data_IF_299223346050
#
_entry.id   IF_299223346050
#
_cell.length_a   1.000
_cell.length_b   1.000
_cell.length_c   1.000
_cell.angle_alpha   90.00
_cell.angle_beta   90.00
_cell.angle_gamma   90.00
#
_symmetry.space_group_name_H-M   'P 1'
#
loop_
_entity.id
_entity.type
_entity.pdbx_description
1 polymer ?
#
# COMPACT_ATOMS: atom_id res chain seq x y z
N UNK A 1 -18.16 -9.09 19.26
CA UNK A 1 -18.29 -7.56 19.28
C UNK A 1 -19.07 -7.54 17.75
N UNK A 2 -20.47 -6.93 18.27
CA UNK A 2 -21.41 -6.56 16.76
C UNK A 2 -20.52 -5.39 15.62
N UNK A 3 -20.14 -5.26 14.85
CA UNK A 3 -19.53 -4.19 14.35
C UNK A 3 -20.66 -2.92 13.61
N UNK A 4 -20.47 -1.92 12.97
CA UNK A 4 -21.36 -0.66 13.11
C UNK A 4 -21.77 -1.26 11.28
N UNK A 5 -21.36 -2.01 10.43
CA UNK A 5 -22.95 -2.64 9.35
C UNK A 5 -23.62 -3.53 10.46
N UNK A 6 -23.56 -4.04 11.14
CA UNK A 6 -24.48 -4.95 11.91
C UNK A 6 -25.65 -3.97 12.26
N UNK A 7 -24.47 -3.35 13.62
CA UNK A 7 -25.75 -2.49 14.18
C UNK A 7 -26.49 -1.31 13.37
N UNK A 8 -25.85 -0.67 12.31
CA UNK A 8 -26.33 0.19 11.57
C UNK A 8 -27.67 -0.74 10.63
N UNK A 9 -27.19 -2.07 10.39
CA UNK A 9 -28.30 -3.07 9.91
C UNK A 9 -29.65 -2.77 10.33
N UNK A 10 -29.16 -3.70 11.78
CA UNK A 10 -30.46 -3.22 12.72
C UNK A 10 -30.96 -2.40 13.29
N UNK A 11 -30.60 -0.80 12.88
CA UNK A 11 -31.47 0.02 13.16
C UNK A 11 -31.81 0.15 12.05
N UNK A 12 -31.60 0.02 10.63
CA UNK A 12 -32.37 0.10 9.63
C UNK A 12 -33.30 -0.42 9.63
N UNK A 13 -33.72 -2.01 10.15
CA UNK A 13 -34.60 -2.25 10.24
C UNK A 13 -35.57 -2.20 10.98
N UNK A 14 -35.50 -0.68 12.13
CA UNK A 14 -36.74 -0.38 12.63
C UNK A 14 -37.37 0.95 12.13
N UNK A 15 -36.69 1.47 10.68
CA UNK A 15 -37.51 2.08 10.25
C UNK A 15 -38.75 1.52 9.45
N UNK A 16 -39.88 2.60 9.27
CA UNK A 16 -40.97 2.02 8.35
C UNK A 16 -40.50 2.11 7.07
N UNK A 17 -41.28 1.71 5.62
CA UNK A 17 -40.96 2.09 4.48
C UNK A 17 -40.68 2.97 4.13
N UNK A 18 -42.10 4.18 4.87
CA UNK A 18 -41.94 5.56 4.54
C UNK A 18 -40.43 6.70 5.01
N UNK A 19 -39.96 5.82 6.23
CA UNK A 19 -39.24 6.45 6.95
C UNK A 19 -38.04 6.07 6.31
N UNK A 20 -37.90 4.93 5.21
CA UNK A 20 -36.92 4.43 4.76
C UNK A 20 -36.53 5.17 3.36
N UNK A 21 -37.66 5.44 2.92
CA UNK A 21 -37.62 5.88 1.41
C UNK A 21 -37.50 7.68 1.74
N UNK A 22 -37.75 8.15 3.38
CA UNK A 22 -37.76 9.65 3.30
C UNK A 22 -36.04 9.84 3.80
N UNK A 23 -35.86 8.94 4.56
CA UNK A 23 -33.93 9.37 4.79
C UNK A 23 -33.40 8.69 3.38
N UNK A 24 -33.43 8.04 2.26
CA UNK A 24 -32.86 7.67 1.16
C UNK A 24 -33.14 8.89 0.45
N UNK A 25 -34.07 9.38 0.26
CA UNK A 25 -34.67 10.73 -0.66
C UNK A 25 -33.98 11.73 0.33
N UNK A 26 -33.55 11.51 1.34
CA UNK A 26 -32.79 12.79 1.84
C UNK A 26 -31.20 12.98 1.68
N UNK A 27 -30.93 11.85 1.80
CA UNK A 27 -29.50 11.32 1.15
C UNK A 27 -29.16 11.13 -0.06
N UNK A 28 -30.02 11.50 -1.11
CA UNK A 28 -29.98 11.41 -2.01
C UNK A 28 -29.93 12.75 -2.76
N UNK A 29 -30.66 13.49 -2.01
CA UNK A 29 -31.11 15.08 -1.96
C UNK A 29 -29.85 16.02 -1.47
N UNK A 30 -29.36 15.20 -0.32
CA UNK A 30 -28.19 15.97 -0.14
C UNK A 30 -27.47 17.43 -0.43
N UNK A 31 -26.69 16.63 -1.53
CA UNK A 31 -26.25 17.74 -2.46
C UNK A 31 -26.70 18.71 -3.34
N UNK A 32 -28.10 18.52 -3.56
CA UNK A 32 -29.04 19.30 -4.53
C UNK A 32 -29.56 20.49 -3.37
N UNK A 33 -29.24 21.97 -4.17
CA UNK A 33 -29.18 23.16 -3.52
C UNK A 33 -31.13 23.83 -3.43
N UNK A 34 -31.48 22.83 -3.93
CA UNK A 34 -32.93 23.31 -4.10
C UNK A 34 -33.52 21.99 -3.71
N UNK A 35 -33.16 21.06 -3.26
CA UNK A 35 -33.58 19.92 -2.21
C UNK A 35 -33.67 20.38 -0.93
N UNK A 36 -32.35 21.14 -0.68
CA UNK A 36 -32.12 21.54 0.76
C UNK A 36 -32.80 22.36 1.28
N UNK A 37 -33.71 23.30 0.56
CA UNK A 37 -34.56 24.16 0.65
C UNK A 37 -36.23 23.58 1.14
N UNK A 38 -36.34 22.57 0.54
CA UNK A 38 -37.60 21.73 0.82
C UNK A 38 -38.05 21.27 1.93
N UNK A 39 -39.26 21.40 2.50
CA UNK A 39 -39.89 20.62 3.55
C UNK A 39 -39.21 19.11 3.67
N UNK A 40 -39.14 18.34 2.83
CA UNK A 40 -38.56 17.09 2.88
C UNK A 40 -37.08 16.83 3.28
N UNK A 41 -36.29 17.75 3.06
CA UNK A 41 -35.03 17.81 3.70
C UNK A 41 -35.06 18.35 4.95
N UNK A 42 -36.24 19.02 6.14
CA UNK A 42 -36.09 19.26 7.49
C UNK A 42 -37.28 18.57 7.50
N UNK A 43 -37.95 17.29 7.33
CA UNK A 43 -38.34 16.33 7.57
C UNK A 43 -37.86 15.39 8.46
N UNK A 44 -37.85 14.89 9.65
CA UNK A 44 -37.60 14.61 11.35
C UNK A 44 -38.09 12.87 10.99
N UNK A 45 -37.78 11.89 11.01
CA UNK A 45 -38.26 10.54 11.37
C UNK A 45 -38.30 10.76 13.15
N UNK A 46 -38.99 9.86 13.61
CA UNK A 46 -39.38 9.28 14.71
C UNK A 46 -38.51 9.66 15.97
N UNK A 47 -38.25 10.26 16.85
CA UNK A 47 -37.11 11.22 17.69
C UNK A 47 -36.52 9.79 18.61
N UNK A 48 -36.84 9.00 18.93
CA UNK A 48 -36.55 7.74 19.54
C UNK A 48 -35.70 6.94 18.30
N UNK A 49 -36.06 6.80 16.89
CA UNK A 49 -35.46 6.25 15.89
C UNK A 49 -33.73 7.13 15.94
N UNK A 50 -34.11 8.38 15.78
CA UNK A 50 -32.72 9.29 15.94
C UNK A 50 -31.91 9.11 16.84
N UNK A 51 -32.63 9.22 18.22
CA UNK A 51 -32.12 8.96 19.25
C UNK A 51 -31.18 7.26 19.20
N UNK A 52 -31.33 6.42 19.01
CA UNK A 52 -31.34 5.17 18.42
C UNK A 52 -30.10 4.86 17.92
N UNK A 53 -29.80 5.88 16.80
CA UNK A 53 -28.69 5.76 15.65
C UNK A 53 -27.62 6.82 16.24
N UNK A 54 -28.19 8.04 16.84
CA UNK A 54 -27.25 8.28 17.81
C UNK A 54 -26.31 7.69 18.56
N UNK A 55 -26.55 6.78 19.22
CA UNK A 55 -26.19 5.41 19.88
C UNK A 55 -25.26 4.89 19.52
N UNK A 56 -25.73 4.42 18.31
CA UNK A 56 -25.22 3.34 17.23
C UNK A 56 -23.65 4.38 16.74
N UNK A 57 -23.88 5.03 16.41
CA UNK A 57 -23.17 6.17 15.69
C UNK A 57 -21.98 6.90 16.97
N UNK A 58 -22.46 7.07 18.49
CA UNK A 58 -21.57 7.03 19.15
C UNK A 58 -20.78 5.93 19.67
N UNK A 59 -21.18 4.86 19.82
CA UNK A 59 -20.66 3.66 19.82
C UNK A 59 -19.71 3.70 18.89
N UNK A 60 -19.44 3.95 17.52
CA UNK A 60 -18.60 4.02 16.43
C UNK A 60 -17.62 4.85 16.83
N UNK A 61 -17.98 5.90 16.99
CA UNK A 61 -16.99 7.19 17.29
C UNK A 61 -16.01 6.65 18.48
N UNK A 62 -16.84 5.76 19.69
CA UNK A 62 -16.03 5.73 20.71
C UNK A 62 -14.68 4.21 20.34
N UNK A 63 -15.80 3.48 19.34
CA UNK A 63 -15.03 2.24 19.41
C UNK A 63 -13.45 3.03 18.39
N UNK A 64 -13.87 3.75 17.32
CA UNK A 64 -12.50 4.36 15.93
C UNK A 64 -11.57 4.97 17.23
N UNK A 65 -12.10 5.92 18.48
CA UNK A 65 -11.44 6.57 19.06
C UNK A 65 -10.51 5.74 20.08
N UNK A 66 -11.11 4.93 20.64
CA UNK A 66 -10.44 3.31 21.26
C UNK A 66 -9.23 2.84 20.47
N UNK A 67 -9.44 2.51 19.24
CA UNK A 67 -8.71 1.71 18.35
C UNK A 67 -7.14 3.10 17.98
N UNK A 68 -8.13 4.06 17.79
CA UNK A 68 -7.42 5.47 17.49
C UNK A 68 -6.01 5.61 18.60
N UNK A 69 -6.85 5.12 19.82
CA UNK A 69 -6.20 5.42 21.21
C UNK A 69 -4.98 4.00 21.10
N UNK A 70 -5.75 2.91 21.22
CA UNK A 70 -4.89 1.91 21.01
C UNK A 70 -3.46 2.01 19.71
N UNK A 71 -3.95 2.36 18.48
CA UNK A 71 -2.84 2.89 17.39
C UNK A 71 -1.51 4.00 18.01
N UNK A 72 -2.14 4.84 18.69
CA UNK A 72 -1.26 6.21 19.42
C UNK A 72 -0.48 5.04 21.15
N UNK A 73 -1.10 4.20 21.29
CA UNK A 73 -0.21 3.46 22.84
C UNK A 73 0.56 2.56 21.88
N UNK A 74 0.57 1.67 20.80
CA UNK A 74 1.55 1.22 19.91
C UNK A 74 2.44 1.64 19.36
N UNK A 75 2.41 2.91 18.72
CA UNK A 75 3.61 3.50 18.63
C UNK A 75 3.84 4.06 19.96
N UNK A 76 5.23 3.63 20.45
CA UNK A 76 5.94 3.32 21.16
C UNK A 76 6.81 4.70 21.36
N UNK A 77 5.96 5.91 21.78
CA UNK A 77 6.10 7.30 22.50
C UNK A 77 8.00 7.12 22.59
N UNK A 78 8.54 7.78 21.70
CA UNK A 78 10.19 8.08 22.10
C UNK A 78 9.86 9.14 23.54
N UNK A 79 9.54 8.37 24.82
CA UNK A 79 9.86 8.94 25.55
C UNK A 79 10.99 9.75 26.46
N UNK A 80 11.71 10.07 25.72
CA UNK A 80 13.08 10.67 25.97
C UNK A 80 12.92 12.09 24.53
N UNK A 81 11.92 12.47 24.30
CA UNK A 81 11.77 13.42 23.29
C UNK A 81 11.65 14.94 24.15
N UNK A 82 10.54 14.48 25.28
CA UNK A 82 10.51 15.57 26.04
C UNK A 82 11.68 15.76 27.20
N UNK A 83 12.25 15.14 27.30
CA UNK A 83 13.44 14.70 28.24
C UNK A 83 14.78 15.88 27.06
N UNK A 84 15.06 14.95 25.95
CA UNK A 84 15.93 15.72 25.16
C UNK A 84 15.49 17.64 24.90
N UNK A 85 13.89 17.73 24.42
CA UNK A 85 13.26 19.02 24.23
C UNK A 85 13.62 19.85 25.54
N UNK A 86 13.89 19.07 26.60
CA UNK A 86 14.15 20.10 27.98
C UNK A 86 15.37 20.56 28.58
N UNK A 87 16.02 19.75 27.63
CA UNK A 87 17.56 19.91 27.24
C UNK A 87 18.13 20.72 26.53
N UNK A 88 17.31 21.38 25.56
CA UNK A 88 17.77 21.91 24.61
C UNK A 88 17.54 23.59 25.03
N UNK A 89 18.24 24.36 24.94
CA UNK A 89 18.13 25.81 25.57
C UNK A 89 17.35 26.79 24.73
N UNK A 90 16.95 26.28 23.85
CA UNK A 90 16.28 26.75 22.44
C UNK A 90 14.84 26.18 21.90
N UNK A 91 13.54 25.91 22.21
CA UNK A 91 12.96 25.33 21.84
C UNK A 91 12.76 24.96 20.26
N UNK A 92 13.21 24.44 19.55
CA UNK A 92 13.25 24.37 17.86
C UNK A 92 11.90 23.29 17.64
N UNK A 93 10.81 24.62 17.36
CA UNK A 93 9.64 24.42 16.36
C UNK A 93 9.62 24.41 15.21
N UNK A 94 11.36 24.18 14.33
CA UNK A 94 10.81 24.06 12.57
C UNK A 94 10.76 22.75 12.45
N UNK A 95 9.92 22.71 11.14
CA UNK A 95 9.92 20.85 10.60
C UNK A 95 11.09 20.56 9.98
N UNK A 96 11.43 18.97 9.99
CA UNK A 96 12.22 18.38 10.09
C UNK A 96 11.76 17.71 8.37
N UNK A 97 12.51 18.25 7.09
CA UNK A 97 12.10 17.44 6.01
C UNK A 97 12.74 15.92 5.77
N UNK A 98 12.00 15.24 5.35
CA UNK A 98 11.83 13.51 5.25
C UNK A 98 11.00 13.46 3.73
N UNK A 99 12.01 12.87 2.83
CA UNK A 99 12.34 12.31 1.14
C UNK A 99 12.29 11.06 0.92
N UNK A 100 11.45 10.27 0.70
CA UNK A 100 11.17 8.91 0.97
C UNK A 100 11.00 8.52 -0.77
N UNK A 101 12.02 7.54 -1.01
CA UNK A 101 11.70 7.19 -2.34
C UNK A 101 10.71 6.18 -2.53
N UNK A 102 10.37 6.32 -3.40
CA UNK A 102 9.24 4.75 -3.46
C UNK A 102 9.14 4.06 -4.74
N UNK A 103 9.77 2.94 -4.47
CA UNK A 103 9.47 2.31 -5.53
C UNK A 103 8.00 1.43 -6.25
N UNK A 104 7.41 2.26 -6.77
CA UNK A 104 6.23 1.86 -7.94
C UNK A 104 6.18 0.57 -8.52
N UNK A 105 7.29 0.56 -9.34
CA UNK A 105 7.69 -0.64 -9.56
C UNK A 105 7.10 -1.91 -9.15
N UNK A 106 7.99 -1.81 -8.13
CA UNK A 106 7.91 -3.04 -6.97
C UNK A 106 7.01 -3.25 -6.25
N UNK A 107 6.01 -1.90 -6.25
CA UNK A 107 4.53 -1.86 -5.56
C UNK A 107 3.61 -2.35 -6.40
N UNK A 108 3.61 -1.97 -7.50
CA UNK A 108 2.71 -3.02 -8.45
C UNK A 108 2.90 -4.18 -8.57
N UNK A 109 4.17 -4.96 -8.77
CA UNK A 109 4.42 -6.18 -9.56
C UNK A 109 3.75 -6.81 -7.76
N UNK A 110 4.05 -6.43 -6.32
CA UNK A 110 3.75 -6.85 -5.27
C UNK A 110 2.28 -7.33 -5.28
N UNK A 111 1.62 -6.31 -5.82
CA UNK A 111 -0.11 -5.64 -5.35
C UNK A 111 -0.74 -7.25 -6.53
N UNK A 112 0.29 -7.39 -7.63
CA UNK A 112 -0.39 -8.27 -8.49
C UNK A 112 0.41 -9.64 -8.41
N UNK A 113 0.93 -9.95 -7.59
CA UNK A 113 1.43 -11.32 -7.17
C UNK A 113 0.34 -11.37 -5.36
N UNK A 114 0.25 -10.71 -4.90
CA UNK A 114 -0.56 -10.89 -3.68
C UNK A 114 -2.16 -11.14 -4.06
N UNK A 115 -2.73 -10.68 -5.21
CA UNK A 115 -3.67 -10.86 -5.68
C UNK A 115 -3.90 -12.01 -6.12
N UNK A 116 -3.11 -12.33 -7.07
CA UNK A 116 -2.77 -13.73 -7.85
C UNK A 116 -2.72 -15.03 -6.66
N UNK A 117 -2.03 -15.01 -5.54
CA UNK A 117 -1.55 -15.56 -4.11
C UNK A 117 -3.46 -15.83 -3.48
N UNK A 118 -4.13 -14.77 -3.37
CA UNK A 118 -5.21 -14.79 -2.84
C UNK A 118 -6.64 -15.53 -3.66
N UNK A 119 -6.06 -15.29 -5.47
CA UNK A 119 -7.10 -15.88 -6.27
C UNK A 119 -6.88 -17.50 -5.98
N UNK A 120 -5.46 -17.89 -5.90
CA UNK A 120 -5.10 -19.28 -6.43
C UNK A 120 -5.65 -19.86 -4.70
N UNK A 121 -5.65 -19.29 -3.46
CA UNK A 121 -5.49 -19.96 -2.61
C UNK A 121 -7.54 -19.82 -2.43
N UNK A 122 -8.51 -19.40 -2.79
CA UNK A 122 -9.26 -19.03 -2.54
C UNK A 122 -10.16 -20.34 -4.27
N UNK A 123 -8.98 -21.13 -4.52
CA UNK A 123 -9.51 -21.95 -5.25
C UNK A 123 -8.41 -23.14 -4.94
N UNK A 124 -7.85 -23.36 -3.89
CA UNK A 124 -7.29 -24.54 -3.00
C UNK A 124 -5.77 -24.70 -3.63
N UNK A 125 -4.96 -23.91 -4.50
CA UNK A 125 -4.35 -24.20 -5.28
C UNK A 125 -3.25 -22.64 -4.24
N UNK A 126 -1.93 -22.79 -4.81
CA UNK A 126 -0.91 -21.72 -4.40
C UNK A 126 -0.60 -21.29 -5.66
N UNK A 127 -0.18 -19.86 -5.57
CA UNK A 127 0.83 -19.45 -6.75
C UNK A 127 2.33 -19.05 -6.30
N UNK A 128 2.79 -19.39 -7.24
CA UNK A 128 4.33 -19.94 -7.07
C UNK A 128 5.12 -18.10 -7.13
N UNK A 129 5.83 -18.33 -5.92
CA UNK A 129 6.47 -16.84 -5.53
C UNK A 129 7.07 -16.05 -7.17
N UNK A 130 6.59 -15.54 -7.39
CA UNK A 130 7.50 -14.45 -8.70
C UNK A 130 8.42 -13.26 -8.20
N UNK A 131 8.78 -13.25 -6.94
CA UNK A 131 10.10 -12.41 -6.07
C UNK A 131 11.13 -12.23 -7.54
N UNK A 132 11.60 -10.90 -7.78
CA UNK A 132 12.33 -11.11 -8.80
C UNK A 132 14.00 -10.54 -7.78
N UNK A 133 14.20 -11.02 -6.63
CA UNK A 133 14.92 -10.43 -5.66
C UNK A 133 15.95 -11.95 -5.77
N UNK A 134 17.30 -11.18 -6.29
CA UNK A 134 18.40 -11.90 -6.37
C UNK A 134 19.19 -12.46 -5.15
N UNK A 135 20.38 -12.75 -4.43
CA UNK A 135 21.58 -13.12 -3.94
C UNK A 135 22.52 -13.82 -4.76
N UNK A 136 23.58 -13.40 -4.06
CA UNK A 136 25.19 -13.84 -4.45
C UNK A 136 25.09 -15.32 -3.56
N UNK A 137 25.04 -16.27 -4.30
CA UNK A 137 25.20 -17.71 -4.10
C UNK A 137 27.03 -17.86 -3.89
N UNK A 138 27.97 -18.18 -3.11
CA UNK A 138 28.89 -19.35 -3.19
C UNK A 138 28.97 -20.29 -2.96
N UNK A 139 29.92 -20.70 -4.40
CA UNK A 139 30.02 -22.44 -4.63
C UNK A 139 31.40 -22.19 -4.07
N UNK A 140 31.58 -23.00 -3.45
CA UNK A 140 33.10 -23.79 -2.96
C UNK A 140 33.97 -24.24 -3.65
N UNK A 141 35.39 -23.69 -4.54
CA UNK A 141 36.12 -23.75 -4.97
C UNK A 141 37.50 -23.92 -5.01
N UNK A 142 37.25 -24.31 -3.73
CA UNK A 142 38.82 -24.20 -2.60
C UNK A 142 39.81 -25.79 -2.70
N UNK A 143 39.55 -26.35 -3.38
CA UNK A 143 39.96 -27.69 -3.77
C UNK A 143 39.63 -28.29 -4.84
N UNK A 144 40.60 -29.45 -5.82
CA UNK A 144 40.22 -30.21 -6.65
C UNK A 144 38.84 -30.96 -6.42
N UNK A 145 38.48 -31.50 -5.53
CA UNK A 145 36.99 -32.16 -5.44
C UNK A 145 35.90 -31.33 -6.03
N UNK A 146 35.94 -29.94 -4.88
CA UNK A 146 34.89 -29.00 -4.84
C UNK A 146 34.76 -28.40 -6.61
N UNK A 147 36.13 -28.17 -7.18
CA UNK A 147 36.34 -27.77 -8.36
C UNK A 147 35.49 -28.74 -9.65
N UNK A 148 35.69 -29.86 -9.32
CA UNK A 148 35.09 -31.04 -10.01
C UNK A 148 33.60 -31.13 -9.65
N UNK A 149 33.02 -30.75 -8.65
CA UNK A 149 31.48 -31.00 -8.45
C UNK A 149 31.05 -29.77 -9.02
N UNK A 150 31.59 -28.60 -8.98
CA UNK A 150 31.12 -27.21 -9.62
C UNK A 150 31.42 -27.57 -11.18
N UNK A 151 31.75 -28.19 -11.62
CA UNK A 151 32.67 -28.27 -13.10
C UNK A 151 31.31 -29.46 -13.58
N UNK A 152 31.01 -30.77 -12.64
CA UNK A 152 29.89 -31.79 -13.05
C UNK A 152 28.50 -30.81 -13.21
N UNK A 153 28.19 -29.92 -12.17
CA UNK A 153 26.87 -29.39 -12.18
C UNK A 153 27.05 -28.78 -13.54
N UNK A 154 27.48 -27.59 -13.98
CA UNK A 154 27.75 -26.99 -15.61
C UNK A 154 27.48 -27.71 -16.57
N UNK A 155 28.25 -29.27 -16.77
CA UNK A 155 27.56 -30.48 -17.18
C UNK A 155 26.02 -31.05 -17.36
N UNK A 156 25.85 -30.74 -15.85
CA UNK A 156 24.12 -31.49 -15.80
C UNK A 156 23.57 -30.00 -16.13
N UNK A 157 23.72 -28.46 -16.21
CA UNK A 157 23.05 -27.32 -16.77
C UNK A 157 22.93 -27.57 -18.12
N UNK A 158 23.93 -28.01 -18.36
CA UNK A 158 24.39 -27.94 -20.37
C UNK A 158 23.28 -29.25 -20.78
N UNK A 159 23.65 -30.24 -19.97
CA UNK A 159 22.14 -31.27 -21.18
C UNK A 159 20.98 -30.99 -20.37
N UNK A 160 20.63 -30.30 -19.18
CA UNK A 160 19.08 -29.61 -18.93
C UNK A 160 19.08 -28.45 -19.88
N UNK A 161 19.95 -27.86 -20.66
CA UNK A 161 19.08 -27.11 -20.91
C UNK A 161 18.76 -27.56 -22.44
N UNK A 162 18.75 -29.00 -22.80
CA UNK A 162 18.25 -29.47 -24.19
C UNK A 162 16.70 -29.80 -23.75
N UNK A 163 16.08 -29.78 -22.85
CA UNK A 163 14.73 -30.04 -22.26
C UNK A 163 14.04 -28.46 -22.16
N UNK A 164 15.20 -27.13 -22.12
CA UNK A 164 14.17 -26.12 -21.27
C UNK A 164 13.60 -25.28 -22.41
N UNK A 165 12.68 -24.43 -21.24
CA UNK A 165 11.82 -23.31 -22.12
C UNK A 165 12.99 -22.22 -22.86
N UNK A 166 12.69 -21.57 -24.01
CA UNK A 166 14.02 -20.65 -24.71
C UNK A 166 14.27 -19.75 -23.56
N UNK A 167 13.69 -19.12 -22.48
CA UNK A 167 14.17 -18.07 -21.53
C UNK A 167 15.12 -19.03 -20.70
N UNK A 168 14.47 -20.03 -20.33
CA UNK A 168 15.44 -20.77 -19.36
C UNK A 168 16.58 -21.16 -20.17
N UNK A 169 16.97 -21.50 -21.07
CA UNK A 169 17.72 -22.14 -21.82
C UNK A 169 18.95 -21.34 -22.12
N UNK A 170 18.33 -19.97 -22.31
CA UNK A 170 19.24 -18.34 -22.63
C UNK A 170 20.10 -18.03 -21.12
N UNK A 171 19.12 -18.47 -20.09
CA UNK A 171 19.91 -18.21 -18.70
C UNK A 171 20.44 -19.12 -18.67
N UNK A 172 20.54 -20.59 -18.75
CA UNK A 172 21.35 -21.27 -18.45
C UNK A 172 22.62 -21.63 -19.56
N UNK A 173 22.57 -20.79 -20.72
CA UNK A 173 23.59 -20.48 -21.56
C UNK A 173 24.43 -19.18 -21.21
N UNK A 174 24.32 -18.52 -20.46
CA UNK A 174 24.65 -17.08 -19.82
C UNK A 174 25.69 -18.21 -18.73
N UNK A 175 25.07 -18.83 -17.64
CA UNK A 175 25.65 -19.19 -16.65
C UNK A 175 26.97 -20.08 -17.53
N UNK A 176 26.65 -21.07 -18.11
CA UNK A 176 27.60 -22.12 -18.78
C UNK A 176 28.53 -20.88 -19.57
N UNK A 177 28.42 -19.79 -20.39
CA UNK A 177 29.58 -19.04 -20.70
C UNK A 177 30.15 -18.28 -19.64
N UNK A 178 29.60 -18.21 -18.11
CA UNK A 178 30.28 -18.28 -17.20
C UNK A 178 31.69 -18.52 -16.61
N UNK A 179 31.07 -19.61 -16.93
CA UNK A 179 32.17 -20.94 -16.41
C UNK A 179 32.61 -21.10 -15.09
N UNK A 180 33.37 -22.27 -14.77
CA UNK A 180 33.84 -22.37 -13.09
C UNK A 180 35.42 -21.54 -13.11
N UNK A 181 35.42 -20.50 -12.57
CA UNK A 181 36.63 -19.98 -11.99
C UNK A 181 37.52 -20.53 -11.64
N UNK A 182 38.91 -20.79 -11.44
CA UNK A 182 40.56 -21.17 -11.28
C UNK A 182 40.16 -21.83 -9.86
N UNK A 183 40.62 -22.90 -9.28
CA UNK A 183 40.82 -23.63 -8.30
C UNK A 183 41.43 -22.70 -7.20
N UNK A 184 40.64 -22.44 -5.87
CA UNK A 184 41.21 -21.17 -5.49
C UNK A 184 40.30 -19.97 -5.50
N UNK A 185 39.31 -19.70 -6.39
CA UNK A 185 38.68 -18.77 -6.53
C UNK A 185 37.71 -18.66 -6.55
N UNK A 186 36.23 -17.64 -5.84
CA UNK A 186 34.83 -17.80 -5.31
C UNK A 186 33.99 -18.17 -6.45
N UNK A 187 33.50 -18.88 -6.56
CA UNK A 187 32.41 -19.52 -7.78
C UNK A 187 31.39 -18.71 -7.07
N UNK A 188 31.23 -17.38 -7.38
CA UNK A 188 29.63 -16.27 -7.28
C UNK A 188 28.92 -16.79 -8.23
N UNK A 189 27.68 -16.86 -8.14
CA UNK A 189 26.84 -17.17 -8.53
C UNK A 189 25.33 -16.18 -8.05
N UNK A 190 25.00 -15.27 -9.55
CA UNK A 190 23.46 -14.25 -8.64
C UNK A 190 22.26 -15.09 -9.12
N UNK A 191 21.84 -15.66 -7.98
CA UNK A 191 21.00 -16.43 -8.35
C UNK A 191 18.88 -16.07 -7.81
N UNK A 192 17.94 -16.05 -8.18
CA UNK A 192 16.61 -15.78 -7.62
C UNK A 192 16.83 -16.00 -6.20
N UNK A 193 16.01 -15.70 -4.97
CA UNK A 193 16.65 -15.66 -3.42
C UNK A 193 15.43 -16.81 -3.59
N UNK A 194 14.17 -16.85 -4.20
CA UNK A 194 13.31 -17.74 -4.26
C UNK A 194 13.37 -19.22 -4.85
N UNK A 195 14.33 -18.82 -5.49
CA UNK A 195 14.82 -20.73 -6.09
C UNK A 195 15.91 -20.83 -5.53
N UNK A 196 17.06 -20.14 -4.42
CA UNK A 196 17.98 -21.17 -3.84
C UNK A 196 16.88 -21.43 -2.50
N UNK A 197 16.08 -20.87 -1.97
CA UNK A 197 15.47 -21.55 -0.68
C UNK A 197 14.75 -22.46 -1.12
N UNK A 198 13.84 -22.67 -2.48
CA UNK A 198 13.14 -23.70 -2.94
C UNK A 198 13.52 -24.87 -3.18
N UNK A 199 14.91 -24.73 -3.84
CA UNK A 199 16.18 -25.84 -4.30
C UNK A 199 16.67 -26.30 -3.00
N UNK A 200 17.34 -25.54 -1.94
CA UNK A 200 17.63 -26.21 -0.65
C UNK A 200 16.74 -26.94 0.32
N UNK A 201 15.52 -26.49 0.28
CA UNK A 201 14.71 -27.17 0.71
C UNK A 201 13.95 -28.36 -0.02
N UNK A 202 13.75 -28.70 -1.47
CA UNK A 202 13.95 -29.98 -2.39
C UNK A 202 15.09 -30.50 -1.83
N UNK A 203 16.02 -30.59 -1.50
CA UNK A 203 17.12 -30.77 -1.56
C UNK A 203 17.33 -31.86 -0.32
N UNK A 204 17.03 -31.06 0.66
CA UNK A 204 16.61 -31.82 2.19
C UNK A 204 15.40 -32.80 2.09
N UNK A 205 14.43 -32.74 1.81
CA UNK A 205 13.41 -33.43 1.12
C UNK A 205 13.88 -34.59 0.63
N UNK A 206 14.74 -34.86 -0.47
CA UNK A 206 14.98 -35.48 -1.32
C UNK A 206 16.17 -36.63 -0.49
N UNK A 207 16.83 -35.79 0.27
CA UNK A 207 18.14 -36.48 1.59
C UNK A 207 17.10 -37.26 2.15
N UNK A 208 15.93 -37.04 2.71
CA UNK A 208 15.20 -37.56 4.26
C UNK A 208 14.90 -38.86 3.75
N UNK A 209 13.87 -38.49 2.14
CA UNK A 209 13.45 -39.73 1.36
C UNK A 209 14.15 -40.86 0.95
N UNK A 210 15.79 -40.62 0.49
CA UNK A 210 16.72 -41.37 0.06
C UNK A 210 17.34 -42.31 1.35
N UNK A 211 16.96 -41.69 2.79
CA UNK A 211 17.40 -42.11 4.22
C UNK A 211 16.53 -42.90 4.37
N UNK A 212 14.95 -43.07 4.12
CA UNK A 212 14.24 -43.72 4.61
C UNK A 212 13.84 -44.90 3.30
N UNK A 213 14.54 -44.93 2.36
CA UNK A 213 14.83 -45.94 1.13
C UNK A 213 15.76 -46.68 1.48
N UNK A 214 17.04 -46.26 1.56
CA UNK A 214 18.17 -46.69 2.37
C UNK A 214 17.71 -47.88 3.82
N UNK A 215 16.65 -47.39 4.63
CA UNK A 215 16.29 -48.19 5.52
C UNK A 215 15.89 -49.74 5.40
N UNK A 216 15.15 -49.86 4.05
CA UNK A 216 14.36 -51.01 3.67
C UNK A 216 15.07 -51.66 2.13
N UNK A 217 16.03 -51.14 2.32
CA UNK A 217 16.90 -51.20 0.66
C UNK A 217 18.27 -51.57 0.85
N UNK A 218 18.93 -52.85 0.45
CA UNK A 218 20.22 -53.22 0.38
C UNK A 218 20.96 -52.31 -0.35
N UNK A 219 22.62 -51.77 0.16
CA UNK A 219 23.29 -51.05 -0.23
C UNK A 219 23.80 -50.62 -1.57
N UNK A 220 24.02 -51.87 -2.34
CA UNK A 220 23.60 -51.56 -4.15
C UNK A 220 22.13 -51.44 -4.48
N UNK A 221 21.17 -51.31 -3.93
CA UNK A 221 19.71 -51.05 -4.57
C UNK A 221 20.40 -49.39 -4.60
N UNK A 222 20.59 -48.95 -3.11
CA UNK A 222 20.61 -47.36 -2.81
C UNK A 222 21.66 -46.93 -3.30
N UNK A 223 22.89 -47.37 -3.95
CA UNK A 223 23.91 -47.26 -4.97
C UNK A 223 23.02 -46.93 -6.16
N UNK A 224 22.55 -47.90 -6.83
CA UNK A 224 22.05 -47.95 -8.62
C UNK A 224 21.04 -46.33 -8.17
N UNK A 225 20.44 -46.66 -6.99
CA UNK A 225 19.30 -45.13 -6.84
C UNK A 225 20.05 -43.64 -6.69
N UNK A 226 20.65 -43.76 -5.98
CA UNK A 226 21.86 -42.51 -6.22
C UNK A 226 22.55 -42.43 -7.22
N UNK A 227 22.85 -43.27 -8.28
CA UNK A 227 23.62 -43.26 -9.53
C UNK A 227 22.54 -42.74 -10.87
N UNK A 228 21.52 -43.36 -10.59
CA UNK A 228 20.22 -43.32 -11.96
C UNK A 228 19.28 -42.82 -12.27
N UNK A 229 18.32 -43.22 -10.77
CA UNK A 229 17.52 -42.47 -10.80
C UNK A 229 17.28 -41.25 -9.92
N UNK A 230 17.97 -40.75 -8.57
CA UNK A 230 18.17 -39.35 -8.25
C UNK A 230 18.75 -38.71 -8.62
N UNK A 231 19.38 -38.72 -9.91
CA UNK A 231 19.53 -37.53 -10.65
C UNK A 231 18.39 -36.68 -11.35
N UNK A 232 17.93 -37.64 -12.11
CA UNK A 232 16.85 -38.16 -13.15
C UNK A 232 15.63 -36.97 -12.19
N UNK A 233 15.34 -37.51 -10.71
CA UNK A 233 14.92 -37.22 -9.98
C UNK A 233 14.62 -35.54 -9.88
N UNK A 234 16.07 -35.48 -9.26
CA UNK A 234 16.57 -34.21 -9.13
C UNK A 234 16.38 -33.47 -9.98
N UNK A 235 16.87 -33.22 -11.45
CA UNK A 235 16.36 -32.40 -12.40
C UNK A 235 15.48 -32.13 -12.91
N UNK A 236 14.19 -33.32 -12.92
CA UNK A 236 12.82 -32.92 -13.04
C UNK A 236 12.52 -31.91 -11.98
N UNK A 237 12.33 -32.08 -10.38
CA UNK A 237 12.29 -31.16 -9.89
C UNK A 237 13.14 -29.68 -9.83
N UNK A 238 13.86 -29.71 -10.20
CA UNK A 238 15.17 -28.30 -10.42
C UNK A 238 14.09 -27.88 -11.57
N UNK A 239 13.90 -28.60 -12.93
CA UNK A 239 13.00 -27.99 -13.59
C UNK A 239 11.92 -27.28 -13.84
N UNK A 240 10.81 -27.72 -12.84
CA UNK A 240 9.86 -27.65 -12.26
C UNK A 240 9.85 -26.51 -11.92
N UNK A 241 10.67 -26.52 -10.57
CA UNK A 241 10.77 -24.98 -9.67
C UNK A 241 11.25 -23.95 -10.41
N UNK A 242 12.33 -23.86 -11.35
CA UNK A 242 12.82 -22.80 -12.42
C UNK A 242 11.26 -22.39 -13.14
N UNK A 243 10.77 -23.34 -14.05
CA UNK A 243 9.71 -23.17 -14.52
C UNK A 243 8.66 -22.08 -14.18
N UNK A 244 8.28 -23.13 -13.28
CA UNK A 244 7.14 -22.57 -12.11
C UNK A 244 7.45 -20.48 -11.69
N UNK A 245 8.57 -20.77 -11.28
CA UNK A 245 9.18 -19.23 -10.88
C UNK A 245 9.18 -18.30 -11.81
N UNK A 246 9.47 -18.69 -13.23
CA UNK A 246 9.96 -17.64 -14.65
C UNK A 246 8.77 -17.59 -14.78
N UNK A 247 7.97 -18.47 -15.16
CA UNK A 247 6.05 -18.61 -15.05
C UNK A 247 5.30 -17.28 -14.39
N UNK A 248 5.59 -17.46 -13.15
CA UNK A 248 4.97 -16.36 -12.14
C UNK A 248 5.48 -14.99 -12.24
N UNK A 249 6.81 -14.98 -12.30
CA UNK A 249 7.52 -13.86 -12.38
C UNK A 249 6.67 -12.84 -13.78
N UNK A 250 6.55 -13.26 -14.89
CA UNK A 250 6.86 -13.01 -16.09
C UNK A 250 5.32 -13.08 -16.17
N UNK A 251 4.94 -13.72 -15.63
CA UNK A 251 2.84 -13.04 -15.52
C UNK A 251 2.80 -12.20 -14.70
N UNK A 252 3.13 -11.65 -13.66
CA UNK A 252 2.97 -10.81 -12.67
C UNK A 252 3.94 -9.39 -13.54
N UNK A 253 5.20 -9.90 -14.21
CA UNK A 253 5.84 -8.59 -15.03
C UNK A 253 4.94 -7.99 -15.93
N UNK A 254 3.80 -8.62 -16.96
CA UNK A 254 3.10 -8.36 -17.71
C UNK A 254 1.96 -7.45 -17.48
N UNK A 255 1.39 -8.65 -16.17
CA UNK A 255 0.10 -7.65 -15.60
C UNK A 255 0.76 -6.07 -14.72
N UNK A 256 1.59 -6.17 -14.68
CA UNK A 256 2.38 -4.41 -13.83
C UNK A 256 2.63 -4.04 -15.61
N UNK A 257 3.11 -3.94 -16.60
CA UNK A 257 3.35 -3.39 -17.83
C UNK A 257 2.04 -3.15 -18.63
N UNK A 258 0.86 -4.41 -18.43
CA UNK A 258 -0.54 -3.51 -19.09
C UNK A 258 -1.06 -3.50 -17.81
N UNK A 259 -1.02 -2.32 -16.83
CA UNK A 259 -1.59 -1.85 -16.09
C UNK A 259 -0.62 -0.55 -16.46
N UNK A 260 0.87 -0.77 -16.28
CA UNK A 260 0.90 1.03 -17.49
C UNK A 260 0.30 1.21 -18.16
N UNK A 261 0.31 0.28 -19.26
CA UNK A 261 0.19 0.60 -20.45
C UNK A 261 -1.50 1.13 -20.77
N UNK A 262 -2.07 1.00 -19.81
CA UNK A 262 -3.51 1.69 -19.51
C UNK A 262 -3.46 2.86 -18.86
N UNK A 263 -2.86 2.95 -18.24
CA UNK A 263 -2.67 4.31 -17.59
C UNK A 263 -2.27 5.18 -18.23
N UNK A 264 -1.20 5.34 -19.28
CA UNK A 264 -0.15 5.84 -20.79
C UNK A 264 -1.60 5.95 -21.29
N UNK A 265 -2.95 4.89 -21.87
CA UNK A 265 -3.34 4.97 -22.76
C UNK A 265 -4.85 6.02 -22.48
N UNK A 266 -4.75 6.37 -21.83
CA UNK A 266 -5.60 7.34 -20.93
C UNK A 266 -5.57 8.98 -22.12
N UNK A 267 -6.50 8.60 -22.60
CA UNK A 267 -6.67 10.69 -24.29
C UNK A 267 -7.24 11.42 -22.96
N UNK A 268 -6.48 12.42 -22.86
CA UNK A 268 -7.37 13.96 -22.86
C UNK A 268 -8.12 13.95 -23.96
N UNK A 269 -9.40 14.43 -23.27
CA UNK A 269 -10.85 14.64 -23.84
C UNK A 269 -11.01 16.23 -23.84
N UNK A 270 -10.36 17.43 -23.81
CA UNK A 270 -10.26 18.79 -24.34
C UNK A 270 -12.07 19.13 -24.53
N UNK A 271 -12.66 19.70 -23.58
CA UNK A 271 -14.05 20.54 -24.31
C UNK A 271 -15.28 18.90 -23.96
N UNK A 272 -14.87 18.02 -23.46
CA UNK A 272 -16.10 16.90 -23.65
C UNK A 272 -16.48 16.94 -22.06
N UNK A 273 -17.85 16.65 -21.73
CA UNK A 273 -18.05 16.60 -20.33
C UNK A 273 -18.47 15.25 -19.92
N UNK A 274 -19.51 14.78 -18.83
CA UNK A 274 -19.16 13.31 -18.64
C UNK A 274 -20.49 13.13 -19.05
N UNK A 275 -21.63 13.74 -19.41
CA UNK A 275 -22.45 14.24 -20.57
C UNK A 275 -22.13 12.88 -21.43
N UNK A 276 -21.00 13.89 -22.09
CA UNK A 276 -20.30 13.06 -23.66
C UNK A 276 -20.06 11.76 -23.23
N UNK A 277 -19.57 11.61 -22.12
CA UNK A 277 -18.87 10.03 -21.94
C UNK A 277 -20.05 8.84 -21.62
N UNK A 278 -20.89 9.56 -20.80
CA UNK A 278 -21.81 8.80 -20.59
C UNK A 278 -23.06 8.37 -21.56
N UNK A 279 -22.95 9.02 -22.75
CA UNK A 279 -23.32 9.11 -24.14
C UNK A 279 -23.06 7.75 -24.78
N UNK A 280 -21.14 7.79 -25.15
CA UNK A 280 -20.59 7.49 -25.42
C UNK A 280 -20.69 6.09 -25.05
N UNK A 281 -20.60 5.67 -23.78
CA UNK A 281 -20.75 4.11 -23.07
C UNK A 281 -22.24 3.53 -23.42
N UNK A 282 -23.00 4.36 -23.59
CA UNK A 282 -24.84 3.98 -23.59
C UNK A 282 -24.76 3.88 -24.81
N UNK A 283 -24.01 4.00 -25.95
CA UNK A 283 -24.39 3.62 -27.03
C UNK A 283 -22.99 2.38 -27.52
N UNK A 284 -22.17 2.05 -26.58
CA UNK A 284 -21.53 0.77 -26.84
C UNK A 284 -22.45 -0.17 -26.57
N UNK A 285 -23.28 -0.19 -25.42
CA UNK A 285 -23.42 -0.85 -24.28
C UNK A 285 -24.24 -2.10 -25.16
N UNK A 286 -25.51 -1.30 -26.11
CA UNK A 286 -26.19 -2.59 -27.05
C UNK A 286 -25.43 -4.27 -27.60
N UNK A 287 -23.95 -3.51 -27.63
CA UNK A 287 -23.00 -4.19 -28.43
C UNK A 287 -22.75 -5.34 -27.73
N UNK A 288 -23.40 -5.52 -26.25
CA UNK A 288 -22.07 -6.30 -25.39
C UNK A 288 -23.25 -6.86 -24.21
N UNK A 289 -24.73 -6.41 -24.34
CA UNK A 289 -25.77 -6.82 -23.91
C UNK A 289 -26.92 -7.21 -24.65
N UNK A 290 -27.39 -8.49 -24.58
CA UNK A 290 -28.55 -8.95 -24.81
C UNK A 290 -30.32 -8.40 -24.24
N UNK A 291 -30.25 -7.71 -23.31
CA UNK A 291 -31.05 -6.89 -23.27
C UNK A 291 -31.72 -5.41 -23.83
N UNK A 292 -32.64 -4.81 -23.99
CA UNK A 292 -32.46 -3.70 -24.22
C UNK A 292 -32.04 -2.42 -23.50
N UNK A 293 -31.06 -1.61 -24.16
CA UNK A 293 -30.82 -0.59 -22.98
C UNK A 293 -31.93 0.48 -23.03
N UNK A 294 -32.28 0.56 -22.01
CA UNK A 294 -33.16 2.35 -21.39
C UNK A 294 -32.66 3.77 -22.13
N UNK A 295 -33.95 4.46 -22.32
CA UNK A 295 -32.96 5.61 -22.80
C UNK A 295 -32.42 6.61 -21.64
N UNK A 296 -31.65 7.53 -21.99
CA UNK A 296 -31.36 8.17 -20.90
C UNK A 296 -31.89 9.47 -20.20
N UNK A 297 -31.58 9.51 -19.05
CA UNK A 297 -32.25 10.37 -18.12
C UNK A 297 -31.72 12.06 -18.71
N UNK A 298 -32.87 13.09 -19.28
CA UNK A 298 -32.26 13.90 -19.56
C UNK A 298 -31.69 15.07 -18.43
N UNK A 299 -32.57 14.99 -17.44
CA UNK A 299 -32.05 15.58 -16.45
C UNK A 299 -30.67 15.54 -15.87
N UNK A 300 -30.59 14.27 -15.50
CA UNK A 300 -28.97 13.37 -15.47
C UNK A 300 -28.09 14.36 -16.41
N UNK A 301 -28.33 13.74 -17.53
CA UNK A 301 -27.80 14.22 -18.89
C UNK A 301 -27.41 15.73 -18.37
N UNK A 302 -28.58 16.62 -18.14
CA UNK A 302 -28.29 18.44 -18.32
C UNK A 302 -27.35 18.41 -16.90
N UNK A 303 -27.24 17.73 -15.91
CA UNK A 303 -26.35 18.15 -14.85
C UNK A 303 -24.73 17.47 -15.29
N UNK A 304 -24.81 16.25 -15.72
CA UNK A 304 -23.19 15.88 -16.29
C UNK A 304 -23.01 16.65 -17.17
N UNK A 305 -23.44 17.72 -17.99
CA UNK A 305 -23.01 18.45 -19.26
C UNK A 305 -22.23 19.92 -18.82
N UNK A 306 -22.78 19.69 -16.92
CA UNK A 306 -21.95 21.04 -16.29
C UNK A 306 -20.37 20.51 -15.67
N UNK A 307 -20.52 19.40 -15.78
CA UNK A 307 -19.09 18.91 -15.37
C UNK A 307 -18.30 18.14 -16.33
N UNK A 308 -16.56 19.27 -16.75
CA UNK A 308 -16.17 18.28 -17.52
C UNK A 308 -15.55 16.87 -17.35
N UNK A 309 -15.51 16.24 -18.33
CA UNK A 309 -15.12 14.65 -18.40
C UNK A 309 -13.87 14.51 -17.90
N UNK A 310 -12.83 15.06 -17.93
CA UNK A 310 -11.60 15.13 -17.26
C UNK A 310 -11.61 16.48 -16.28
N UNK A 311 -11.26 16.20 -15.10
CA UNK A 311 -10.23 17.50 -14.04
C UNK A 311 -8.90 17.51 -14.35
N UNK A 312 -8.09 18.93 -14.76
CA UNK A 312 -6.76 18.53 -15.06
C UNK A 312 -6.22 17.94 -13.73
N UNK A 313 -5.24 16.84 -14.20
CA UNK A 313 -4.44 15.81 -13.36
C UNK A 313 -4.83 15.01 -12.92
N UNK A 314 -6.18 14.23 -13.27
CA UNK A 314 -7.10 13.02 -12.93
C UNK A 314 -6.55 11.97 -14.04
N UNK A 315 -6.00 12.34 -14.86
CA UNK A 315 -5.58 11.50 -16.37
C UNK A 315 -4.33 11.11 -16.27
N UNK A 316 -3.28 10.31 -16.78
CA UNK A 316 -2.17 9.95 -16.95
C UNK A 316 -1.30 10.14 -15.19
N UNK A 317 -2.10 10.15 -14.13
CA UNK A 317 -1.12 10.18 -13.12
C UNK A 317 0.03 9.80 -13.22
N UNK A 318 1.51 10.28 -12.13
CA UNK A 318 2.09 9.71 -12.29
C UNK A 318 2.15 8.38 -11.39
N UNK A 319 1.61 8.47 -10.82
CA UNK A 319 1.23 7.30 -9.57
C UNK A 319 1.08 5.78 -10.21
N UNK A 320 0.20 6.12 -11.63
CA UNK A 320 0.09 4.57 -12.67
C UNK A 320 0.92 4.32 -13.92
N UNK A 321 2.16 5.22 -13.89
CA UNK A 321 2.81 5.03 -14.71
C UNK A 321 4.19 5.29 -14.77
N UNK A 322 4.30 5.78 -13.50
CA UNK A 322 6.12 6.23 -13.05
C UNK A 322 6.78 5.03 -12.80
N UNK A 323 8.18 4.61 -12.72
CA UNK A 323 8.60 3.21 -12.04
C UNK A 323 8.56 3.73 -10.29
N UNK A 324 9.31 5.19 -10.41
CA UNK A 324 9.69 5.91 -8.79
C UNK A 324 9.04 7.37 -8.48
N UNK A 325 8.80 7.51 -7.49
CA UNK A 325 8.33 8.64 -6.77
C UNK A 325 8.68 9.23 -5.63
N UNK A 326 8.90 10.04 -5.54
CA UNK A 326 9.37 10.76 -4.08
C UNK A 326 8.06 11.29 -3.45
N UNK A 327 8.13 10.92 -2.50
CA UNK A 327 7.00 11.23 -0.77
C UNK A 327 8.14 11.84 -0.42
N UNK A 328 7.15 13.58 -0.49
CA UNK A 328 7.65 14.78 0.90
C UNK A 328 7.07 14.51 1.59
N UNK A 329 7.80 14.48 2.90
CA UNK A 329 7.36 14.46 4.76
C UNK A 329 7.32 15.63 5.06
N UNK A 330 6.65 16.30 6.22
CA UNK A 330 7.24 17.31 7.01
C UNK A 330 7.10 16.67 8.14
N UNK A 331 8.64 16.40 9.14
CA UNK A 331 8.31 16.27 10.30
C UNK A 331 8.23 16.99 11.35
N UNK A 332 6.58 17.17 11.97
CA UNK A 332 7.23 18.46 13.54
C UNK A 332 7.97 18.28 14.59
N UNK A 333 8.05 19.11 15.04
CA UNK A 333 9.13 19.07 16.75
C UNK A 333 8.68 17.65 17.55
N UNK A 334 7.54 17.54 17.39
CA UNK A 334 6.88 16.32 18.35
C UNK A 334 7.03 14.96 17.55
N UNK A 335 7.02 15.28 16.21
CA UNK A 335 7.45 13.78 15.62
C UNK A 335 6.45 13.27 14.76
N UNK A 336 5.36 13.93 14.59
CA UNK A 336 4.44 13.38 13.98
C UNK A 336 4.37 13.99 12.45
N UNK A 337 4.18 12.78 11.29
CA UNK A 337 4.34 13.47 10.12
C UNK A 337 3.28 13.51 9.30
N UNK A 338 3.46 14.37 8.42
CA UNK A 338 2.31 15.34 7.38
C UNK A 338 3.07 15.11 5.88
N UNK A 339 2.22 14.45 5.12
CA UNK A 339 2.27 13.74 3.83
C UNK A 339 2.13 15.13 2.84
N UNK A 340 3.14 15.81 2.26
CA UNK A 340 3.15 17.09 1.28
C UNK A 340 2.47 16.93 0.14
N UNK A 341 3.26 15.80 -0.40
CA UNK A 341 2.79 15.24 -1.86
C UNK A 341 3.55 13.95 -2.11
N UNK A 342 3.40 13.32 -3.29
CA UNK A 342 4.24 12.79 -4.23
C UNK A 342 4.91 13.39 -5.48
N UNK A 343 6.04 12.98 -5.87
CA UNK A 343 6.44 13.88 -7.14
C UNK A 343 6.76 12.71 -8.14
N UNK A 344 7.35 13.40 -9.16
CA UNK A 344 8.16 12.39 -9.81
C UNK A 344 9.38 12.57 -10.09
N UNK A 345 10.10 13.89 -9.53
CA UNK A 345 11.66 13.85 -8.84
C UNK A 345 11.62 14.68 -7.52
N UNK A 346 13.17 13.70 -7.10
CA UNK A 346 13.16 14.62 -5.55
C UNK A 346 13.58 15.90 -5.29
N UNK A 347 14.10 16.67 -6.54
CA UNK A 347 13.53 18.01 -6.93
C UNK A 347 12.35 18.87 -6.20
N UNK A 348 11.56 18.59 -7.44
CA UNK A 348 10.18 18.57 -6.84
C UNK A 348 9.62 18.33 -5.47
N UNK A 349 9.94 17.43 -4.57
CA UNK A 349 9.50 16.83 -3.42
C UNK A 349 9.99 18.02 -2.53
N UNK A 350 11.20 17.94 -2.56
CA UNK A 350 12.29 19.29 -1.84
C UNK A 350 11.62 20.32 -2.16
N UNK A 351 11.48 21.44 -3.38
CA UNK A 351 10.89 22.36 -3.10
C UNK A 351 9.18 22.49 -2.34
N UNK A 352 8.47 21.32 -2.81
CA UNK A 352 7.13 21.48 -1.70
C UNK A 352 7.25 21.45 -0.29
N UNK A 353 8.32 20.53 0.50
CA UNK A 353 8.85 21.13 1.50
C UNK A 353 9.01 22.46 2.13
N UNK A 354 9.96 23.36 1.21
CA UNK A 354 10.61 24.56 1.02
C UNK A 354 9.32 25.41 1.25
N UNK A 355 8.49 25.63 0.37
CA UNK A 355 7.60 26.13 -0.01
C UNK A 355 6.60 26.25 1.60
N UNK A 356 5.90 24.77 1.95
CA UNK A 356 5.59 24.60 2.91
C UNK A 356 5.73 25.18 4.19
N UNK A 357 6.98 24.56 4.55
CA UNK A 357 8.06 25.20 5.28
C UNK A 357 7.65 26.88 5.64
N UNK A 358 7.83 27.90 4.81
CA UNK A 358 7.78 28.82 4.92
C UNK A 358 6.76 29.32 4.84
N UNK A 359 5.09 28.51 4.31
CA UNK A 359 3.89 28.57 5.10
C UNK A 359 3.64 29.11 6.42
N UNK A 360 4.18 27.29 6.90
CA UNK A 360 4.10 26.93 8.32
C UNK A 360 5.53 28.45 9.30
N UNK A 361 6.32 28.93 8.77
CA UNK A 361 7.19 29.37 9.72
C UNK A 361 6.36 31.23 9.26
N UNK A 362 6.30 31.66 8.42
CA UNK A 362 4.93 32.63 8.52
C UNK A 362 3.82 32.39 9.53
N UNK A 363 2.99 31.52 9.48
CA UNK A 363 1.69 31.45 10.19
C UNK A 363 2.27 31.25 11.68
N UNK A 364 3.34 30.55 12.07
CA UNK A 364 3.58 30.50 13.34
C UNK A 364 4.04 32.39 13.98
N UNK A 365 4.86 32.97 13.01
CA UNK A 365 5.07 34.30 13.39
C UNK A 365 3.53 35.09 13.57
N UNK A 366 2.96 35.09 12.51
CA UNK A 366 1.78 35.61 12.79
C UNK A 366 0.61 35.16 13.82
N UNK A 367 0.70 34.07 14.39
CA UNK A 367 0.77 33.42 15.95
C UNK A 367 1.34 34.08 17.00
N UNK A 368 2.30 34.04 16.98
CA UNK A 368 3.11 34.73 18.21
C UNK A 368 2.78 36.51 17.96
N UNK A 369 2.45 36.90 17.08
CA UNK A 369 1.75 38.63 17.44
C UNK A 369 0.42 38.54 17.89
N UNK A 370 -0.17 38.00 17.68
CA UNK A 370 -1.68 37.79 17.87
C UNK A 370 -1.62 37.18 19.50
N UNK A 371 -0.69 36.54 19.50
CA UNK A 371 -0.95 36.25 21.17
C UNK A 371 -0.06 37.26 21.89
N UNK A 372 0.65 37.89 21.70
CA UNK A 372 1.25 38.93 21.86
C UNK A 372 0.53 39.86 22.03
N UNK A 373 -0.04 40.11 21.01
CA UNK A 373 -1.56 41.45 21.26
C UNK A 373 -2.82 41.18 22.46
N UNK A 374 -3.41 40.06 22.07
CA UNK A 374 -4.03 39.38 23.31
C UNK A 374 -3.30 39.43 25.01
N UNK A 375 -2.38 39.08 24.93
CA UNK A 375 -1.54 38.98 26.14
C UNK A 375 -1.53 40.33 26.74
N UNK A 376 -0.86 41.52 25.80
CA UNK A 376 -1.77 42.96 25.85
C UNK A 376 -2.92 43.39 26.41
N UNK A 377 -3.80 43.17 25.94
CA UNK A 377 -5.19 43.19 25.90
C UNK A 377 -6.31 42.87 27.38
N UNK A 378 -5.71 41.25 27.44
CA UNK A 378 -5.57 40.49 28.62
C UNK A 378 -5.21 41.56 29.87
N UNK A 379 -3.39 42.17 29.75
CA UNK A 379 -2.97 42.34 30.78
C UNK A 379 -3.92 44.06 30.94
N UNK A 380 -4.17 44.73 29.90
CA UNK A 380 -4.43 45.92 30.18
C UNK A 380 -5.79 45.98 30.57
N UNK A 381 -6.42 44.97 30.55
CA UNK A 381 -8.04 44.51 31.04
C UNK A 381 -7.87 44.35 32.67
N UNK A 382 -7.22 43.37 32.97
CA UNK A 382 -6.60 43.12 34.22
C UNK A 382 -5.81 44.58 34.91
N UNK A 383 -5.62 45.38 34.20
CA UNK A 383 -4.92 46.63 34.96
C UNK A 383 -6.18 47.91 34.98
N UNK A 384 -6.93 47.65 34.64
CA UNK A 384 -8.41 48.29 34.01
C UNK A 384 -9.54 48.09 35.26
N UNK A 385 -9.33 46.87 36.02
CA UNK A 385 -10.08 45.87 37.20
C UNK A 385 -9.05 45.99 38.47
N UNK A 386 -8.72 46.65 39.23
CA UNK A 386 -7.95 46.72 40.47
C UNK A 386 -8.52 45.61 41.72
N UNK A 387 -10.09 45.95 41.35
CA UNK A 387 -10.64 45.40 42.31
C UNK A 387 -11.07 43.56 42.22
N UNK A 388 -10.36 42.92 40.88
CA UNK A 388 -10.71 41.63 40.93
C UNK A 388 -8.53 40.93 41.15
N UNK A 389 -7.55 42.14 41.01
CA UNK A 389 -6.56 41.36 41.75
C UNK A 389 -6.18 41.56 43.03
N UNK A 390 -7.20 42.96 43.58
CA UNK A 390 -7.03 43.04 45.23
C UNK A 390 -8.02 41.46 45.38
N UNK A 391 -9.18 40.68 44.97
CA UNK A 391 -9.94 39.49 45.25
C UNK A 391 -8.74 38.80 45.24
N UNK A 392 -8.56 38.43 44.21
CA UNK A 392 -7.55 37.10 43.60
C UNK A 392 -6.66 37.31 44.74
N UNK A 393 -5.59 38.26 45.18
CA UNK A 393 -4.50 38.30 46.32
C UNK A 393 -4.89 37.89 47.93
N UNK A 394 -6.24 38.34 47.82
CA UNK A 394 -7.12 38.11 49.05
C UNK A 394 -7.70 36.87 49.54
N UNK A 395 -8.01 36.21 48.44
CA UNK A 395 -8.23 34.86 48.00
C UNK A 395 -6.88 33.80 48.72
N UNK A 396 -5.79 34.41 48.05
CA UNK A 396 -4.38 33.43 47.81
C UNK A 396 -3.91 33.82 49.32
N UNK A 397 -4.24 35.19 50.15
CA UNK A 397 -3.64 35.21 51.61
C UNK A 397 -4.48 34.60 52.57
N UNK A 398 -5.97 34.12 52.45
CA UNK A 398 -6.58 33.74 53.00
C UNK A 398 -6.35 32.36 53.03
N UNK A 399 -5.60 31.79 51.60
CA UNK A 399 -5.64 30.29 51.78
C UNK A 399 -4.27 30.12 51.95
N UNK A 400 -3.58 30.95 52.83
CA UNK A 400 -2.01 31.32 53.30
C UNK A 400 -2.13 30.62 54.48
N UNK A 401 -3.28 31.26 55.79
CA UNK A 401 -3.70 30.92 56.87
C UNK A 401 -4.39 29.95 57.56
#
# INVERSE_FOLDING_TARGET
MHGFKDDFSAWKSTLSADEQALILKQAQGEFNKKFRKSDDFSKDIASDKIESFAKVLKKFFDSEREDYKKDKETKTPDYNVLQRKAQQKTYDFSLKQRIVEVNRDADRRYMFATEKARMAEAKGEKFPSASPLQEIWLIQNNDTDSHQRAMDVMDFIAKAKEGAQPESAKMMDDLIKKGVPAVGQDFELLLPQVLVAQTTAAQQMLNDRLQQYAEHHSEAEVTEFKQKQLPEIWGKVLAELISKHIMARDEVEKDAQDLKKFFRSQKDMPGKTKADILKGIWAELPKHTDKPVPPLDEEMLAELAKEPAIIKGEFKHSWGTADKLYKSEAIDSFGEKYLLGVFETKAEAQTAFVNWNAEYEKARDDMKDEMTQWGKSEQARLDADPADQERIQKALEEARR
#
